data_IF_137621639172
#
_entry.id   IF_137621639172
#
_cell.length_a   1.000
_cell.length_b   1.000
_cell.length_c   1.000
_cell.angle_alpha   90.00
_cell.angle_beta   90.00
_cell.angle_gamma   90.00
#
_symmetry.space_group_name_H-M   'P 1'
#
loop_
_entity.id
_entity.type
_entity.pdbx_description
1 polymer ?
#
# COMPACT_ATOMS: atom_id res chain seq x y z
N UNK A 1 1.37 22.87 -1.34
CA UNK A 1 0.48 21.94 -1.26
C UNK A 1 0.84 20.46 -2.24
N UNK A 2 0.54 19.20 -1.29
CA UNK A 2 1.08 18.18 -2.27
C UNK A 2 -0.39 17.42 -2.18
N UNK A 3 -1.25 16.57 -3.58
CA UNK A 3 -2.02 15.89 -3.43
C UNK A 3 -1.70 14.43 -3.43
N UNK A 4 -2.72 13.91 -3.37
CA UNK A 4 -1.90 12.20 -3.19
C UNK A 4 -0.99 11.88 -2.36
N UNK A 5 -1.07 12.02 -0.97
CA UNK A 5 -0.11 12.05 -0.24
C UNK A 5 0.21 10.79 -0.08
N UNK A 6 -0.41 10.07 -0.17
CA UNK A 6 -0.20 8.32 0.38
C UNK A 6 0.64 7.94 -0.52
N UNK A 7 0.98 8.89 -1.82
CA UNK A 7 2.19 8.00 -2.52
C UNK A 7 3.56 8.50 -2.28
N UNK A 8 3.67 8.90 -0.98
CA UNK A 8 5.25 9.27 -0.36
C UNK A 8 5.48 8.70 0.47
N UNK A 9 4.42 8.02 1.58
CA UNK A 9 4.53 6.98 2.57
C UNK A 9 5.67 6.33 2.75
N UNK A 10 6.11 5.55 1.50
CA UNK A 10 7.56 4.91 1.45
C UNK A 10 8.99 5.51 2.09
N UNK A 11 9.43 5.62 2.77
CA UNK A 11 10.38 6.74 2.96
C UNK A 11 11.72 6.64 2.29
N UNK A 12 12.08 6.02 1.65
CA UNK A 12 13.25 4.90 0.45
C UNK A 12 13.24 5.64 -1.06
N UNK A 13 11.78 6.13 -1.55
CA UNK A 13 11.15 6.19 -2.49
C UNK A 13 11.96 7.47 -2.80
N UNK A 14 12.28 7.37 -4.03
CA UNK A 14 12.69 9.10 -4.88
C UNK A 14 11.88 10.01 -4.36
N UNK A 15 10.97 9.72 -5.26
CA UNK A 15 9.89 10.89 -4.40
C UNK A 15 9.29 11.38 -3.29
N UNK A 16 9.60 10.32 -2.15
CA UNK A 16 9.41 10.87 -0.68
C UNK A 16 11.04 11.83 -0.40
N UNK A 17 12.01 11.46 -0.79
CA UNK A 17 13.13 12.09 -0.36
C UNK A 17 13.03 13.69 -1.49
N UNK A 18 12.77 13.58 -2.42
CA UNK A 18 12.82 14.80 -3.28
C UNK A 18 11.46 15.82 -2.51
N UNK A 19 10.51 15.08 -2.11
CA UNK A 19 9.21 16.47 -1.31
C UNK A 19 9.97 16.37 -0.12
N UNK A 20 10.85 15.62 0.49
CA UNK A 20 11.21 16.03 1.77
C UNK A 20 12.26 17.19 1.68
N UNK A 21 13.18 17.54 0.60
CA UNK A 21 14.13 18.02 0.58
C UNK A 21 13.46 19.38 -0.07
N UNK A 22 12.42 19.24 -0.76
CA UNK A 22 11.35 20.28 -1.18
C UNK A 22 10.68 21.24 0.01
N UNK A 23 10.22 20.57 0.83
CA UNK A 23 9.19 20.84 2.00
C UNK A 23 10.37 21.70 2.99
N UNK A 24 11.70 21.55 2.87
CA UNK A 24 12.53 21.81 4.18
C UNK A 24 12.08 23.55 3.46
N UNK A 25 12.26 24.42 4.76
CA UNK A 25 12.27 25.84 4.52
C UNK A 25 11.03 26.51 4.23
N UNK A 26 9.62 25.84 3.85
CA UNK A 26 8.65 25.94 3.41
C UNK A 26 7.70 26.31 5.08
N UNK A 27 6.88 27.51 4.73
CA UNK A 27 6.33 27.64 6.27
C UNK A 27 4.95 26.90 6.37
N UNK A 28 4.29 26.30 5.52
CA UNK A 28 3.17 26.11 5.26
C UNK A 28 3.03 24.53 4.85
N UNK A 29 2.62 23.89 5.41
CA UNK A 29 2.71 22.29 4.56
C UNK A 29 1.28 21.48 4.25
N UNK A 30 0.68 21.43 3.17
CA UNK A 30 -0.28 20.35 3.47
C UNK A 30 -0.37 19.45 2.23
N UNK A 31 -0.79 18.13 3.30
CA UNK A 31 -0.90 16.81 2.28
C UNK A 31 -2.09 16.53 2.05
N UNK A 32 -2.60 16.75 0.86
CA UNK A 32 -4.00 15.85 1.11
C UNK A 32 -3.92 14.68 0.40
N UNK A 33 -5.03 13.79 0.80
CA UNK A 33 -5.73 12.25 0.52
C UNK A 33 -6.64 12.06 1.04
N UNK A 34 -7.19 11.15 0.12
CA UNK A 34 -8.53 10.05 0.07
C UNK A 34 -8.25 9.34 1.37
N UNK A 35 -7.13 8.96 1.31
CA UNK A 35 -6.92 7.75 2.10
C UNK A 35 -5.63 7.76 3.17
N UNK A 36 -5.39 8.08 4.51
CA UNK A 36 -4.66 8.64 4.94
C UNK A 36 -3.73 7.08 5.41
N UNK A 37 -4.45 5.96 6.10
CA UNK A 37 -3.38 4.80 6.03
C UNK A 37 -3.92 3.89 5.02
N UNK A 38 -3.33 3.18 4.46
CA UNK A 38 -3.61 2.28 3.43
C UNK A 38 -3.62 0.85 4.22
N UNK A 39 -2.35 0.67 4.77
CA UNK A 39 -2.17 -0.97 5.53
C UNK A 39 -1.72 -0.69 7.00
N UNK A 40 -0.74 0.21 7.38
CA UNK A 40 0.27 0.45 8.44
C UNK A 40 -0.02 2.03 9.12
N UNK A 41 0.20 1.65 9.85
CA UNK A 41 0.96 3.27 11.01
C UNK A 41 2.14 3.79 10.92
N UNK A 42 2.92 2.35 10.40
CA UNK A 42 4.19 3.03 9.84
C UNK A 42 4.03 4.20 8.39
N UNK A 43 3.45 3.91 7.61
CA UNK A 43 2.81 4.15 6.51
C UNK A 43 2.84 5.75 6.83
N UNK A 44 2.60 6.51 8.06
CA UNK A 44 2.43 8.18 8.50
C UNK A 44 4.05 9.30 8.94
N UNK A 45 4.54 7.97 9.16
CA UNK A 45 6.21 8.21 9.57
C UNK A 45 6.71 9.05 8.20
N UNK A 46 6.51 8.96 7.20
CA UNK A 46 7.08 10.11 6.00
C UNK A 46 6.34 10.79 5.90
N UNK A 47 4.86 11.18 5.85
CA UNK A 47 3.60 12.60 5.91
C UNK A 47 4.12 13.79 6.95
N UNK A 48 4.21 12.33 8.01
CA UNK A 48 4.52 13.26 9.89
C UNK A 48 5.50 14.13 9.56
N UNK A 49 6.95 13.44 8.66
CA UNK A 49 8.46 14.24 9.03
C UNK A 49 8.66 14.88 7.82
N UNK A 50 7.52 14.96 6.76
CA UNK A 50 6.83 16.27 5.63
C UNK A 50 6.53 17.05 6.30
N UNK A 51 5.75 17.09 7.12
CA UNK A 51 4.79 17.83 7.85
C UNK A 51 5.43 18.51 8.88
N UNK A 52 6.85 18.04 9.64
CA UNK A 52 7.31 18.61 10.78
C UNK A 52 6.66 18.17 11.80
N UNK A 53 5.69 17.24 11.82
CA UNK A 53 5.17 16.78 13.11
C UNK A 53 4.88 15.45 14.03
N UNK A 54 6.59 14.85 13.31
CA UNK A 54 6.31 13.47 14.11
C UNK A 54 7.32 13.63 15.24
N UNK A 55 7.74 14.96 15.82
CA UNK A 55 8.31 14.91 17.14
C UNK A 55 7.22 15.23 18.44
N UNK A 56 6.28 15.80 17.62
CA UNK A 56 4.55 16.00 18.50
C UNK A 56 4.55 14.38 18.88
N UNK A 57 4.72 13.62 18.38
CA UNK A 57 4.50 12.01 18.85
C UNK A 57 5.70 11.45 19.37
N UNK A 58 6.81 12.29 19.54
CA UNK A 58 8.20 11.50 20.45
C UNK A 58 9.13 11.19 19.20
N UNK A 59 8.94 11.63 17.97
CA UNK A 59 9.70 11.04 17.41
C UNK A 59 10.19 9.76 16.37
N UNK A 60 10.93 9.92 15.80
CA UNK A 60 10.84 8.15 15.24
C UNK A 60 10.69 7.27 16.04
N UNK A 61 11.27 6.76 17.28
CA UNK A 61 11.53 6.07 18.49
C UNK A 61 10.20 5.21 18.89
N UNK A 62 9.67 6.58 19.06
CA UNK A 62 8.77 6.86 20.63
C UNK A 62 7.49 6.00 19.62
N UNK A 63 7.11 7.02 18.38
CA UNK A 63 5.88 6.20 17.23
C UNK A 63 5.77 4.74 17.07
N UNK A 64 7.50 4.21 16.36
CA UNK A 64 7.38 3.11 15.81
C UNK A 64 7.14 2.21 17.27
N UNK A 65 7.45 2.52 18.48
CA UNK A 65 7.35 1.87 19.72
C UNK A 65 5.82 1.52 19.71
N UNK A 66 4.86 2.99 19.78
CA UNK A 66 3.55 3.24 20.27
C UNK A 66 2.90 2.37 19.85
N UNK A 67 3.08 3.22 18.36
CA UNK A 67 1.76 2.77 17.30
C UNK A 67 2.32 1.71 15.95
N UNK A 68 3.63 1.58 15.98
CA UNK A 68 3.88 0.22 15.39
C UNK A 68 4.45 -1.01 16.01
N UNK A 69 4.46 -1.23 17.31
CA UNK A 69 4.82 -2.42 18.13
C UNK A 69 5.98 -3.02 17.21
N UNK A 70 7.35 -2.07 17.57
CA UNK A 70 8.32 -2.09 17.36
C UNK A 70 8.89 -3.25 17.88
N UNK A 71 9.58 -3.90 16.93
CA UNK A 71 10.46 -4.98 17.25
C UNK A 71 11.81 -5.44 16.46
N UNK A 72 12.70 -5.67 17.35
CA UNK A 72 14.31 -6.32 16.26
C UNK A 72 13.99 -7.21 16.18
N UNK A 73 14.42 -7.74 14.10
CA UNK A 73 14.51 -9.06 13.56
C UNK A 73 15.46 -9.60 13.36
N UNK A 74 16.40 -10.70 13.11
CA UNK A 74 17.80 -10.78 12.75
C UNK A 74 17.26 -11.03 10.94
N UNK A 75 17.41 -10.57 10.30
CA UNK A 75 17.33 -10.79 8.95
C UNK A 75 18.86 -11.57 8.15
N UNK A 76 18.80 -12.61 7.15
CA UNK A 76 20.31 -13.31 7.05
C UNK A 76 20.25 -12.78 5.50
N UNK A 77 21.71 -12.06 5.24
CA UNK A 77 21.76 -11.62 4.22
C UNK A 77 22.27 -12.32 3.30
N UNK A 78 21.66 -11.71 1.88
CA UNK A 78 22.07 -13.07 0.56
C UNK A 78 23.35 -13.14 -0.02
N UNK A 79 23.86 -13.98 0.20
CA UNK A 79 25.51 -13.78 -0.17
C UNK A 79 26.85 -14.10 0.80
N UNK A 80 26.17 -14.17 1.97
CA UNK A 80 26.65 -14.13 3.35
C UNK A 80 26.95 -15.23 3.78
N UNK A 81 28.18 -15.97 4.37
CA UNK A 81 28.06 -17.36 4.75
C UNK A 81 27.92 -16.83 6.24
N UNK A 82 26.59 -17.38 6.31
CA UNK A 82 25.59 -16.79 8.05
C UNK A 82 25.82 -15.44 8.38
N UNK A 83 25.85 -14.43 7.42
CA UNK A 83 26.11 -12.94 8.11
C UNK A 83 24.44 -12.74 8.47
N UNK A 84 24.14 -12.25 9.71
CA UNK A 84 23.05 -11.57 10.27
C UNK A 84 23.00 -10.12 10.01
N UNK A 85 21.83 -9.88 10.00
CA UNK A 85 22.05 -8.22 10.32
C UNK A 85 20.70 -7.98 11.21
N UNK A 86 20.51 -7.32 11.64
CA UNK A 86 19.36 -6.55 12.87
C UNK A 86 19.03 -5.74 12.17
N UNK A 87 17.24 -5.69 11.97
CA UNK A 87 16.56 -4.99 11.26
C UNK A 87 15.69 -4.39 12.23
N UNK A 88 14.31 -3.09 12.26
CA UNK A 88 13.69 -2.85 13.16
C UNK A 88 12.43 -3.28 11.88
N UNK A 89 11.55 -4.11 12.87
CA UNK A 89 10.46 -4.46 12.35
C UNK A 89 9.00 -3.65 13.22
N UNK A 90 8.08 -3.11 12.11
CA UNK A 90 7.30 -1.92 12.41
C UNK A 90 6.06 -2.25 11.05
N UNK A 91 5.87 -3.24 11.19
CA UNK A 91 5.02 -3.59 10.38
C UNK A 91 3.78 -3.75 10.98
N UNK A 92 3.19 -3.95 12.74
CA UNK A 92 2.38 -4.06 13.54
C UNK A 92 1.71 -2.48 13.40
N UNK A 93 0.20 -2.42 13.62
CA UNK A 93 -0.04 -1.18 13.93
C UNK A 93 -0.93 -1.38 15.46
N UNK A 94 -0.73 -0.82 16.30
CA UNK A 94 -1.09 -0.38 17.62
C UNK A 94 -1.58 0.59 18.20
N UNK A 95 -2.54 0.71 19.00
CA UNK A 95 -3.32 1.84 19.55
C UNK A 95 -3.84 2.97 18.48
N UNK A 96 -4.36 2.60 17.76
CA UNK A 96 -4.98 3.41 16.62
C UNK A 96 -6.11 4.26 16.98
N UNK A 97 -7.00 4.16 17.84
CA UNK A 97 -7.55 4.98 17.89
C UNK A 97 -7.24 6.47 18.70
N UNK A 98 -5.78 5.99 19.87
CA UNK A 98 -5.23 6.94 20.60
C UNK A 98 -4.43 7.86 19.19
N UNK A 99 -3.85 7.11 18.21
CA UNK A 99 -3.20 7.33 16.95
C UNK A 99 -3.59 8.79 16.71
N UNK A 100 -5.11 8.26 15.88
CA UNK A 100 -6.29 8.41 15.37
C UNK A 100 -7.00 10.01 16.34
N UNK A 101 -6.88 9.77 17.02
CA UNK A 101 -7.14 11.52 17.79
C UNK A 101 -6.09 12.29 18.18
N UNK A 102 -4.74 11.86 18.43
CA UNK A 102 -3.73 12.40 18.81
C UNK A 102 -3.79 13.63 17.25
N UNK A 103 -4.05 12.65 15.88
CA UNK A 103 -3.69 13.29 14.64
C UNK A 103 -4.76 14.69 14.34
N UNK A 104 -5.65 14.11 14.43
CA UNK A 104 -6.82 15.34 14.58
C UNK A 104 -6.93 16.39 15.41
N UNK A 105 -6.09 16.08 16.57
CA UNK A 105 -5.63 17.47 17.28
C UNK A 105 -4.72 18.28 17.20
N UNK A 106 -3.32 17.61 16.14
CA UNK A 106 -2.31 18.58 15.97
C UNK A 106 -2.21 18.47 14.36
N UNK A 107 -2.84 17.86 13.75
CA UNK A 107 -2.47 17.93 12.07
C UNK A 107 -3.75 17.40 10.96
N UNK A 108 -4.32 16.73 11.68
CA UNK A 108 -5.31 16.32 10.70
C UNK A 108 -6.46 17.26 10.67
N UNK A 109 -7.17 17.64 9.36
CA UNK A 109 -8.27 17.86 9.27
C UNK A 109 -9.13 16.96 8.38
N UNK A 110 -10.08 16.66 8.67
CA UNK A 110 -11.25 15.48 8.18
C UNK A 110 -12.18 16.02 7.51
N UNK A 111 -12.91 16.26 6.25
CA UNK A 111 -13.83 16.73 6.08
C UNK A 111 -14.94 15.27 5.70
N UNK A 112 -15.99 15.34 6.78
CA UNK A 112 -17.23 14.33 6.50
C UNK A 112 -17.83 14.60 5.00
N UNK A 113 -18.60 13.76 4.61
CA UNK A 113 -19.21 13.33 3.31
C UNK A 113 -20.29 14.89 3.67
N UNK A 114 -20.88 14.24 5.13
CA UNK A 114 -22.68 15.13 5.50
C UNK A 114 -21.89 16.70 5.88
N UNK A 115 -20.72 17.25 5.62
CA UNK A 115 -20.41 18.41 5.69
C UNK A 115 -20.03 19.35 4.15
N UNK A 116 -20.40 18.59 3.58
CA UNK A 116 -20.06 18.92 2.34
C UNK A 116 -21.48 19.27 1.53
N UNK A 117 -21.51 20.58 1.13
CA UNK A 117 -22.62 21.10 0.35
C UNK A 117 -23.19 20.73 -1.10
N UNK A 118 -22.40 19.76 -1.57
CA UNK A 118 -22.65 18.99 -2.22
C UNK A 118 -22.91 17.58 -2.60
N UNK A 119 -24.02 17.30 -2.36
CA UNK A 119 -24.27 15.52 -1.69
C UNK A 119 -24.52 14.94 -3.38
N UNK A 120 -23.08 14.72 -4.11
CA UNK A 120 -22.84 14.20 -5.53
C UNK A 120 -23.29 12.52 -5.01
N UNK A 121 -24.24 12.16 -4.18
CA UNK A 121 -24.47 10.54 -4.17
C UNK A 121 -23.93 9.79 -5.63
N UNK A 122 -23.00 9.72 -6.03
CA UNK A 122 -22.57 8.64 -7.19
C UNK A 122 -23.12 7.74 -7.52
N UNK A 123 -24.27 7.67 -8.05
CA UNK A 123 -24.81 6.18 -8.34
C UNK A 123 -23.92 5.43 -8.96
N UNK A 124 -23.27 4.65 -8.08
CA UNK A 124 -22.40 2.98 -8.43
C UNK A 124 -23.40 2.20 -9.41
N UNK A 125 -23.09 2.21 -10.69
CA UNK A 125 -24.00 1.29 -11.44
C UNK A 125 -22.52 -0.39 -11.16
N UNK A 126 -23.66 -0.93 -11.37
CA UNK A 126 -22.27 -2.12 -10.88
C UNK A 126 -23.23 -3.03 -12.15
N UNK A 127 -22.19 -3.47 -13.36
CA UNK A 127 -22.59 -3.97 -14.29
C UNK A 127 -22.02 -5.28 -14.21
N UNK A 128 -22.56 -6.60 -14.41
CA UNK A 128 -21.76 -7.64 -14.81
C UNK A 128 -21.97 -8.10 -16.05
N UNK A 129 -20.76 -8.95 -16.49
CA UNK A 129 -20.26 -9.43 -17.89
C UNK A 129 -19.84 -11.14 -17.36
N UNK A 130 -20.51 -11.62 -18.65
CA UNK A 130 -19.87 -12.76 -18.45
C UNK A 130 -18.97 -13.05 -19.76
N UNK A 131 -17.38 -12.79 -19.42
CA UNK A 131 -16.21 -12.80 -19.73
C UNK A 131 -16.27 -14.56 -20.04
N UNK A 132 -16.22 -15.06 -21.53
CA UNK A 132 -15.47 -16.39 -21.40
C UNK A 132 -13.57 -16.60 -21.37
N UNK A 133 -14.00 -17.71 -20.46
CA UNK A 133 -12.18 -17.48 -19.81
C UNK A 133 -11.16 -18.22 -21.14
N UNK A 134 -10.14 -17.50 -21.34
CA UNK A 134 -9.21 -17.97 -22.14
C UNK A 134 -8.58 -19.46 -21.92
N UNK A 135 -7.89 -20.10 -22.68
CA UNK A 135 -7.02 -21.64 -23.01
C UNK A 135 -5.62 -20.75 -21.83
N UNK A 136 -5.22 -19.58 -21.71
CA UNK A 136 -4.11 -19.64 -21.84
C UNK A 136 -4.22 -18.78 -19.99
N UNK A 137 -5.94 -18.47 -19.99
CA UNK A 137 -6.44 -18.41 -18.35
C UNK A 137 -6.35 -19.60 -17.60
N UNK A 138 -6.96 -20.91 -17.89
CA UNK A 138 -7.13 -21.65 -17.29
C UNK A 138 -5.95 -22.99 -17.33
N UNK A 139 -5.19 -22.67 -18.27
CA UNK A 139 -3.48 -23.14 -18.08
C UNK A 139 -3.04 -22.58 -16.85
N UNK A 140 -3.18 -21.36 -16.74
CA UNK A 140 -2.00 -20.81 -15.50
C UNK A 140 -3.21 -21.11 -14.22
N UNK A 141 -4.28 -20.98 -14.22
CA UNK A 141 -4.75 -21.41 -13.32
C UNK A 141 -4.75 -23.12 -12.47
N UNK A 142 -4.98 -23.77 -13.76
CA UNK A 142 -4.16 -24.73 -13.72
C UNK A 142 -2.64 -24.96 -12.91
N UNK A 143 -2.21 -24.58 -13.33
CA UNK A 143 -0.60 -24.13 -12.98
C UNK A 143 -0.38 -23.75 -11.32
N UNK A 144 -1.13 -22.81 -11.16
CA UNK A 144 -1.68 -22.42 -9.62
C UNK A 144 -2.11 -23.23 -8.60
N UNK A 145 -3.07 -23.98 -9.26
CA UNK A 145 -3.64 -25.06 -8.69
C UNK A 145 -2.41 -26.20 -8.15
N UNK A 146 -2.24 -26.74 -9.33
CA UNK A 146 -0.96 -27.48 -9.16
C UNK A 146 0.16 -26.87 -8.41
N UNK A 147 0.83 -26.02 -7.93
CA UNK A 147 1.91 -25.19 -7.66
C UNK A 147 1.19 -25.24 -5.58
N UNK A 148 0.32 -25.31 -5.88
CA UNK A 148 -0.86 -24.75 -4.68
C UNK A 148 -0.51 -26.42 -3.91
N UNK A 149 -0.55 -26.90 -4.54
CA UNK A 149 -0.89 -28.66 -4.14
C UNK A 149 0.36 -29.17 -4.04
N UNK A 150 1.46 -29.09 -4.13
CA UNK A 150 2.65 -29.39 -4.46
C UNK A 150 3.50 -28.77 -3.33
N UNK A 151 3.22 -27.26 -3.18
CA UNK A 151 3.92 -26.70 -2.06
C UNK A 151 3.71 -26.41 -0.74
N UNK A 152 2.48 -27.27 -0.12
CA UNK A 152 2.01 -27.01 1.21
C UNK A 152 3.48 -27.60 2.28
N UNK A 153 4.42 -28.21 1.53
CA UNK A 153 5.20 -28.69 2.59
C UNK A 153 7.03 -28.73 2.39
N UNK A 154 7.13 -27.87 1.09
CA UNK A 154 7.98 -27.18 0.87
C UNK A 154 8.44 -26.06 0.62
N UNK A 155 8.67 -25.24 1.18
CA UNK A 155 9.60 -24.21 1.23
C UNK A 155 10.85 -23.96 0.99
N UNK A 156 11.13 -24.10 -0.25
CA UNK A 156 12.58 -23.93 -0.89
C UNK A 156 13.05 -22.51 -0.70
N UNK A 157 13.59 -21.43 -0.59
CA UNK A 157 14.01 -20.42 -0.49
C UNK A 157 14.95 -20.22 -1.63
N UNK A 158 15.34 -21.12 -2.53
CA UNK A 158 15.79 -20.80 -4.04
C UNK A 158 15.33 -20.91 -5.34
N UNK A 159 13.54 -20.76 -5.26
CA UNK A 159 13.88 -20.86 -6.80
C UNK A 159 13.03 -19.38 -7.43
N UNK A 160 13.14 -19.41 -8.74
CA UNK A 160 12.80 -17.65 -9.21
C UNK A 160 11.95 -17.24 -9.29
N UNK A 161 11.61 -16.14 -9.18
CA UNK A 161 10.67 -14.96 -8.71
C UNK A 161 9.71 -15.48 -9.49
N UNK A 162 9.73 -15.83 -10.65
CA UNK A 162 8.36 -16.45 -11.47
C UNK A 162 7.96 -17.35 -11.28
N UNK A 163 8.16 -18.17 -10.59
CA UNK A 163 7.54 -19.44 -9.44
C UNK A 163 6.45 -19.29 -7.97
N UNK A 164 6.69 -18.14 -7.73
CA UNK A 164 6.38 -17.66 -6.42
C UNK A 164 4.94 -17.35 -7.01
N UNK A 165 3.82 -18.07 -5.63
CA UNK A 165 2.20 -17.84 -5.53
C UNK A 165 1.89 -16.42 -5.69
N UNK A 166 2.61 -15.37 -5.30
CA UNK A 166 2.34 -13.99 -5.55
C UNK A 166 2.42 -13.80 -7.33
N UNK A 167 3.73 -14.04 -8.01
CA UNK A 167 4.40 -14.22 -9.14
C UNK A 167 2.92 -14.95 -10.28
N UNK A 168 2.31 -15.73 -9.96
CA UNK A 168 1.11 -16.86 -10.45
C UNK A 168 -0.45 -15.68 -10.16
N UNK A 169 -0.51 -15.54 -9.04
CA UNK A 169 -1.44 -14.89 -8.72
C UNK A 169 -1.62 -13.18 -9.93
N UNK A 170 -0.12 -12.67 -10.00
CA UNK A 170 -0.06 -11.38 -11.06
C UNK A 170 -0.39 -11.77 -12.37
N UNK A 171 0.21 -13.12 -12.71
CA UNK A 171 -0.31 -13.21 -14.40
C UNK A 171 -1.90 -13.64 -14.34
N UNK A 172 -2.26 -14.03 -13.56
CA UNK A 172 -3.85 -14.44 -13.80
C UNK A 172 -4.54 -12.95 -13.75
N UNK A 173 -3.81 -11.90 -13.12
CA UNK A 173 -4.81 -11.10 -12.88
C UNK A 173 -4.23 -9.96 -13.84
N UNK A 174 -3.39 -10.26 -15.18
CA UNK A 174 -3.04 -9.99 -16.30
C UNK A 174 -3.94 -10.11 -17.10
N UNK A 175 -3.61 -11.27 -17.37
CA UNK A 175 -4.80 -12.39 -18.18
C UNK A 175 -6.65 -11.75 -18.23
N UNK A 176 -6.84 -11.57 -16.45
CA UNK A 176 -8.05 -11.27 -16.64
C UNK A 176 -8.69 -9.65 -17.22
N UNK A 177 -7.27 -8.53 -16.70
CA UNK A 177 -7.65 -7.67 -17.19
C UNK A 177 -7.88 -7.29 -18.81
N UNK A 178 -6.60 -8.07 -19.89
CA UNK A 178 -6.62 -8.69 -21.03
C UNK A 178 -8.05 -8.75 -21.66
N UNK A 179 -8.59 -10.00 -20.99
CA UNK A 179 -9.62 -10.29 -21.08
C UNK A 179 -11.27 -9.44 -21.18
N UNK A 180 -10.97 -8.28 -19.96
CA UNK A 180 -11.71 -7.28 -19.71
C UNK A 180 -11.70 -6.26 -21.12
N UNK A 181 -10.34 -6.01 -21.12
CA UNK A 181 -10.13 -4.71 -21.92
C UNK A 181 -11.46 -4.66 -23.28
N UNK A 182 -11.75 -5.68 -23.84
CA UNK A 182 -12.61 -5.14 -25.14
C UNK A 182 -13.97 -5.02 -24.38
N UNK A 183 -14.56 -5.38 -23.50
CA UNK A 183 -15.59 -4.99 -22.94
C UNK A 183 -15.90 -3.87 -22.82
N UNK A 184 -14.99 -3.68 -21.55
CA UNK A 184 -14.79 -1.40 -20.99
C UNK A 184 -14.43 -0.61 -22.11
N UNK A 185 -14.23 -1.24 -23.93
CA UNK A 185 -14.05 -0.05 -24.47
C UNK A 185 -14.95 -0.21 -25.03
N UNK A 186 -15.76 -1.55 -25.19
CA UNK A 186 -17.45 -1.04 -26.08
C UNK A 186 -18.32 -0.10 -24.75
N UNK A 187 -18.19 -0.96 -23.75
CA UNK A 187 -18.81 -0.09 -22.43
C UNK A 187 -18.86 1.54 -22.37
N UNK A 188 -16.93 2.04 -22.60
CA UNK A 188 -16.39 3.28 -22.69
C UNK A 188 -17.38 3.70 -24.31
N UNK A 189 -17.38 3.40 -25.52
CA UNK A 189 -17.38 3.67 -26.71
C UNK A 189 -19.25 3.97 -26.35
N UNK A 190 -19.89 3.07 -25.60
CA UNK A 190 -20.99 3.52 -25.69
C UNK A 190 -21.61 4.54 -24.81
N UNK A 191 -20.93 5.06 -23.86
CA UNK A 191 -20.91 6.19 -23.11
C UNK A 191 -20.69 7.54 -23.81
N UNK A 192 -20.28 7.48 -24.90
CA UNK A 192 -19.48 8.64 -25.25
C UNK A 192 -20.18 9.41 -26.70
#
# INVERSE_FOLDING_TARGET
ISDESQKVKESSSKRTKHLKTLSRGVKYRILMTGTLILNRHSELISPLTILDRLDEFGGWFKFTDRYCGRTQKQIYLRGGRGATKKVWDISKSTNGEELYDRLRKICLIQVEDSELEYNVKANRIVKDWDIPLSPTYLELEEDMVNWMAGNYEIWDAHQRPLKSGLGMIAMLRQEVARLKFPYLKQFIDDFI
#
